data_IF_654734871347
#
_entry.id   IF_654734871347
#
_cell.length_a   1.000
_cell.length_b   1.000
_cell.length_c   1.000
_cell.angle_alpha   90.00
_cell.angle_beta   90.00
_cell.angle_gamma   90.00
#
_symmetry.space_group_name_H-M   'P 1'
#
loop_
_entity.id
_entity.type
_entity.pdbx_description
1 polymer ?
#
# COMPACT_ATOMS: atom_id res chain seq x y z
N UNK A 1 15.53 -7.05 -5.90
CA UNK A 1 16.15 -5.23 -6.55
C UNK A 1 15.58 -4.93 -7.90
N UNK A 2 15.20 -6.32 -8.72
CA UNK A 2 14.93 -5.44 -10.60
C UNK A 2 13.50 -5.61 -11.03
N UNK A 3 12.50 -5.52 -9.65
CA UNK A 3 11.05 -5.08 -9.91
C UNK A 3 10.17 -4.46 -8.84
N UNK A 4 9.60 -3.96 -8.99
CA UNK A 4 8.34 -2.61 -8.43
C UNK A 4 9.32 -1.89 -8.03
N UNK A 5 9.01 -0.85 -7.24
CA UNK A 5 9.69 0.34 -6.42
C UNK A 5 11.30 0.23 -6.26
N UNK A 6 12.15 -1.18 -6.50
CA UNK A 6 12.98 -1.16 -6.65
C UNK A 6 13.89 -0.81 -7.77
N UNK A 7 13.06 -0.76 -8.92
CA UNK A 7 13.84 0.02 -10.26
C UNK A 7 13.90 1.23 -10.01
N UNK A 8 13.09 2.39 -8.94
CA UNK A 8 13.26 3.15 -8.95
C UNK A 8 14.18 3.79 -8.07
N UNK A 9 14.59 2.93 -7.15
CA UNK A 9 15.99 2.90 -6.20
C UNK A 9 17.11 2.97 -7.35
N UNK A 10 17.10 2.08 -8.08
CA UNK A 10 18.62 1.92 -8.80
C UNK A 10 18.80 3.50 -9.44
N UNK A 11 17.30 3.79 -9.90
CA UNK A 11 17.72 5.05 -10.35
C UNK A 11 17.85 6.69 -10.17
N UNK A 12 17.56 6.48 -8.85
CA UNK A 12 18.20 6.89 -7.35
C UNK A 12 16.44 7.95 -7.41
N UNK A 13 15.04 7.53 -8.15
CA UNK A 13 13.79 8.88 -7.95
C UNK A 13 13.27 8.77 -6.86
N UNK A 14 13.42 7.83 -5.85
CA UNK A 14 13.03 8.08 -4.76
C UNK A 14 13.88 8.47 -4.10
N UNK A 15 13.38 9.64 -3.11
CA UNK A 15 13.99 10.61 -1.96
C UNK A 15 14.13 10.32 -0.75
N UNK A 16 12.20 9.89 -0.26
CA UNK A 16 11.98 9.28 1.31
C UNK A 16 11.38 7.80 0.69
N UNK A 17 10.97 7.37 1.68
CA UNK A 17 10.48 6.13 1.61
C UNK A 17 9.55 6.09 3.31
N UNK A 18 8.03 6.08 2.98
CA UNK A 18 7.46 5.53 4.49
C UNK A 18 6.99 3.91 4.11
N UNK A 19 7.58 3.14 4.61
CA UNK A 19 7.46 2.19 4.84
C UNK A 19 7.28 1.37 6.01
N UNK A 20 6.57 0.04 5.92
CA UNK A 20 6.88 -0.49 6.77
C UNK A 20 7.70 -2.07 7.31
N UNK A 21 8.24 -2.72 6.12
CA UNK A 21 9.22 -3.39 6.13
C UNK A 21 10.02 -3.21 4.93
N UNK A 22 11.04 -3.45 4.70
CA UNK A 22 12.13 -3.23 3.43
C UNK A 22 12.18 -4.36 3.25
N UNK A 23 12.40 -5.68 3.57
CA UNK A 23 12.18 -7.11 2.58
C UNK A 23 13.78 -6.83 2.82
N UNK A 24 14.10 -8.15 1.73
CA UNK A 24 15.37 -8.74 0.98
C UNK A 24 15.80 -7.49 0.02
N UNK A 25 15.86 -6.20 -0.24
CA UNK A 25 16.63 -4.90 -0.85
C UNK A 25 17.92 -4.83 -0.49
N UNK A 26 18.92 -5.26 -1.25
CA UNK A 26 20.46 -4.53 -0.74
C UNK A 26 20.58 -3.59 -0.85
N UNK A 27 20.17 -3.07 -2.24
CA UNK A 27 19.97 -1.67 -2.69
C UNK A 27 19.12 -0.72 -1.54
N UNK A 28 18.20 -0.94 -1.83
CA UNK A 28 17.90 -0.33 -0.32
C UNK A 28 18.28 0.15 0.74
N UNK A 29 18.99 -1.28 1.28
CA UNK A 29 19.72 -1.05 2.50
C UNK A 29 21.10 -0.65 2.19
N UNK A 30 21.91 -0.39 1.31
CA UNK A 30 22.91 0.39 0.99
C UNK A 30 22.52 1.80 1.39
N UNK A 31 21.33 2.22 0.25
CA UNK A 31 21.05 3.53 0.24
C UNK A 31 20.96 4.48 1.71
N UNK A 32 19.93 3.07 2.44
CA UNK A 32 19.53 3.72 3.86
C UNK A 32 20.53 4.00 4.33
N UNK A 33 21.63 2.94 4.86
CA UNK A 33 22.74 3.06 5.36
C UNK A 33 23.82 4.19 5.24
N UNK A 34 24.06 4.50 3.61
CA UNK A 34 24.30 5.83 3.39
C UNK A 34 24.11 7.14 3.55
N UNK A 35 22.44 7.24 3.90
CA UNK A 35 22.03 8.42 3.63
C UNK A 35 21.05 8.73 2.44
N UNK A 36 21.47 8.15 1.36
CA UNK A 36 20.94 8.10 0.32
C UNK A 36 19.16 8.63 0.15
N UNK A 37 19.03 7.52 0.54
CA UNK A 37 17.44 7.62 0.88
C UNK A 37 17.11 8.10 2.58
N UNK A 38 16.34 8.67 2.43
CA UNK A 38 15.79 8.99 3.60
C UNK A 38 14.27 7.52 4.10
N UNK A 39 14.42 7.47 5.07
CA UNK A 39 12.93 5.96 5.57
C UNK A 39 12.45 6.43 6.69
N UNK A 40 11.26 6.42 6.70
CA UNK A 40 10.10 6.39 7.99
C UNK A 40 9.72 4.88 7.77
N UNK A 41 10.41 4.30 9.40
CA UNK A 41 9.70 3.13 9.46
C UNK A 41 8.46 3.27 9.89
N UNK A 42 7.45 3.01 9.57
CA UNK A 42 5.71 2.77 10.27
C UNK A 42 5.50 1.58 10.62
N UNK A 43 5.18 1.49 11.57
CA UNK A 43 4.05 -0.05 12.15
C UNK A 43 3.09 -0.31 10.85
N UNK A 44 3.14 -1.53 10.37
CA UNK A 44 2.10 -2.11 9.25
C UNK A 44 0.70 -1.53 9.83
N UNK A 45 0.27 -1.37 10.76
CA UNK A 45 -1.19 -1.35 10.91
C UNK A 45 -1.62 -0.12 11.19
N UNK A 46 -0.38 0.38 11.65
CA UNK A 46 -0.28 2.70 11.70
C UNK A 46 -0.31 3.17 9.81
N UNK A 47 0.88 2.40 9.19
CA UNK A 47 0.89 2.69 7.87
C UNK A 47 -0.32 2.27 7.02
N UNK A 48 -1.15 1.47 7.29
CA UNK A 48 -2.29 1.14 6.49
C UNK A 48 -4.11 1.97 7.46
N UNK A 49 -3.73 2.41 8.67
CA UNK A 49 -4.92 3.24 9.12
C UNK A 49 -4.75 4.39 8.72
N UNK A 50 -3.13 4.83 8.77
CA UNK A 50 -2.84 6.28 8.26
C UNK A 50 -3.55 6.66 6.68
N UNK A 51 -3.47 5.85 5.78
CA UNK A 51 -3.29 5.99 4.42
C UNK A 51 -5.56 5.78 4.49
N UNK A 52 -6.01 5.03 4.84
CA UNK A 52 -7.48 5.05 5.26
C UNK A 52 -8.28 6.46 5.75
N UNK A 53 -7.50 6.75 6.80
CA UNK A 53 -7.82 7.87 7.56
C UNK A 53 -7.76 9.41 6.40
N UNK A 54 -6.65 9.09 5.05
CA UNK A 54 -6.36 10.33 4.53
C UNK A 54 -7.65 9.91 3.73
N UNK A 55 -7.99 8.75 3.04
CA UNK A 55 -9.20 8.53 2.15
C UNK A 55 -10.44 8.92 2.61
N UNK A 56 -10.42 8.58 4.17
CA UNK A 56 -11.84 9.62 5.10
C UNK A 56 -11.49 10.94 5.26
N UNK A 57 -10.83 11.46 4.89
CA UNK A 57 -11.06 12.87 5.85
C UNK A 57 -10.50 13.25 6.75
N UNK A 58 -10.35 12.48 7.40
CA UNK A 58 -9.97 12.33 8.79
C UNK A 58 -8.45 12.71 9.40
N UNK A 59 -7.73 13.98 9.82
CA UNK A 59 -7.01 14.15 9.58
C UNK A 59 -5.27 13.61 10.61
N UNK A 60 -5.94 13.47 11.37
CA UNK A 60 -5.12 12.23 12.47
C UNK A 60 -5.95 11.06 13.58
N UNK A 61 -5.15 10.08 14.22
CA UNK A 61 -6.19 8.90 14.95
C UNK A 61 -4.83 8.65 16.07
N UNK A 62 -5.45 8.19 16.77
CA UNK A 62 -4.36 7.81 17.73
C UNK A 62 -4.64 5.75 17.87
N UNK A 63 -3.17 6.03 18.26
CA UNK A 63 -3.06 4.08 17.93
C UNK A 63 -1.48 3.83 19.17
N UNK A 64 -1.94 2.48 19.70
CA UNK A 64 -1.19 2.04 20.71
C UNK A 64 0.03 1.47 19.88
N UNK A 65 0.06 1.00 18.64
CA UNK A 65 1.51 0.82 18.61
C UNK A 65 2.72 1.57 17.89
N UNK A 66 3.80 1.25 18.71
CA UNK A 66 5.01 2.08 18.35
C UNK A 66 5.17 3.23 19.75
N UNK A 67 4.32 2.94 20.64
CA UNK A 67 4.60 3.75 22.34
C UNK A 67 5.93 2.59 22.68
N UNK A 68 6.29 3.28 23.22
CA UNK A 68 7.56 2.81 24.22
C UNK A 68 8.62 2.36 23.18
N UNK A 69 8.75 3.08 21.81
CA UNK A 69 9.82 2.67 21.28
C UNK A 69 10.21 3.98 20.23
N UNK A 70 11.04 3.83 19.85
CA UNK A 70 11.81 5.19 18.49
C UNK A 70 10.81 5.54 18.21
N UNK A 71 9.81 4.52 17.36
CA UNK A 71 9.16 5.24 16.25
C UNK A 71 7.81 6.29 16.75
N UNK A 72 7.90 5.73 18.79
CA UNK A 72 6.76 6.79 19.11
C UNK A 72 7.45 8.08 19.74
N UNK A 73 9.50 8.85 19.02
CA UNK A 73 9.61 9.97 19.82
C UNK A 73 9.15 10.77 18.96
N UNK A 74 8.73 12.09 19.80
CA UNK A 74 8.56 13.09 19.53
C UNK A 74 7.02 13.68 19.03
N UNK A 75 6.24 12.23 19.06
CA UNK A 75 4.99 12.15 18.86
C UNK A 75 4.11 12.71 20.22
N UNK A 76 2.92 13.04 19.76
CA UNK A 76 1.38 13.29 20.46
C UNK A 76 0.96 12.66 21.38
N UNK A 77 1.11 11.79 22.60
CA UNK A 77 1.01 11.07 23.41
C UNK A 77 -0.20 11.43 24.31
N UNK A 78 -1.17 10.02 24.20
CA UNK A 78 -2.71 10.33 25.21
C UNK A 78 -3.17 9.56 25.80
N UNK A 79 -3.56 9.23 26.86
CA UNK A 79 -4.32 7.96 27.78
C UNK A 79 -5.45 8.11 27.36
N UNK A 80 -5.92 6.73 27.05
CA UNK A 80 -7.71 6.18 26.62
C UNK A 80 -7.41 4.88 27.38
N UNK A 81 -8.59 4.89 28.80
CA UNK A 81 -8.33 3.76 29.50
C UNK A 81 -7.23 2.77 30.03
N UNK A 82 -6.67 4.12 30.76
CA UNK A 82 -5.12 3.64 31.29
C UNK A 82 -4.14 3.57 30.69
N UNK A 83 -4.19 3.39 29.08
CA UNK A 83 -3.66 2.63 28.42
C UNK A 83 -3.01 3.88 27.33
N UNK A 84 -1.57 4.23 27.09
CA UNK A 84 -1.25 5.40 26.24
C UNK A 84 -1.11 4.90 24.89
N UNK A 85 -1.32 6.19 24.25
CA UNK A 85 -1.51 6.00 22.61
C UNK A 85 -0.84 7.15 22.31
N UNK A 86 -0.83 7.03 20.56
CA UNK A 86 0.69 7.72 20.01
C UNK A 86 -0.42 8.59 19.16
N UNK A 87 -0.58 9.91 18.62
CA UNK A 87 -0.91 10.62 17.72
C UNK A 87 -0.69 10.24 16.03
N UNK A 88 -1.03 9.45 15.34
CA UNK A 88 -0.77 9.44 14.13
C UNK A 88 -1.34 10.35 12.80
N UNK A 89 -0.67 11.21 12.16
CA UNK A 89 -1.68 12.01 11.25
C UNK A 89 -1.65 11.04 9.54
N UNK A 90 -3.23 11.27 8.88
CA UNK A 90 -3.26 10.78 7.83
C UNK A 90 -1.89 11.07 6.83
N UNK A 91 -1.82 10.40 6.12
CA UNK A 91 -1.11 9.98 4.79
C UNK A 91 -1.71 10.17 3.68
N UNK A 92 -1.51 11.50 3.25
CA UNK A 92 -2.36 12.01 2.07
C UNK A 92 -1.24 11.55 0.63
N UNK A 93 -1.61 11.84 -0.57
CA UNK A 93 -1.02 11.39 -1.52
C UNK A 93 -1.05 11.94 -2.97
N UNK A 94 -0.75 13.02 -3.92
CA UNK A 94 -0.57 13.36 -4.67
C UNK A 94 -0.83 12.35 -6.23
N UNK A 95 -0.43 11.05 -6.37
CA UNK A 95 -0.65 10.09 -7.31
C UNK A 95 -0.69 8.62 -5.89
N UNK A 96 -1.63 8.27 -6.39
CA UNK A 96 -2.13 6.51 -5.90
C UNK A 96 -1.91 5.93 -7.04
N UNK A 97 -1.08 4.66 -7.32
CA UNK A 97 -0.83 3.71 -8.20
C UNK A 97 -1.42 2.27 -7.53
N UNK A 98 -2.14 1.73 -8.40
CA UNK A 98 -2.85 0.29 -7.63
C UNK A 98 -2.92 -0.65 -8.72
N UNK A 99 -2.67 -2.09 -8.41
CA UNK A 99 -3.07 -3.00 -9.61
C UNK A 99 -4.16 -4.20 -9.13
N UNK A 100 -5.65 -3.87 -9.44
CA UNK A 100 -6.51 -4.75 -9.66
C UNK A 100 -6.81 -6.23 -9.87
N UNK A 101 -7.83 -7.03 -9.88
CA UNK A 101 -8.24 -7.91 -10.89
C UNK A 101 -8.95 -7.94 -11.71
N UNK A 102 -10.00 -7.18 -11.63
CA UNK A 102 -10.73 -6.91 -12.73
C UNK A 102 -11.21 -5.07 -12.66
N UNK A 103 -11.45 -4.40 -13.52
CA UNK A 103 -12.06 -3.48 -13.44
C UNK A 103 -13.00 -2.71 -14.74
N UNK A 104 -13.48 -2.34 -14.43
CA UNK A 104 -14.80 -1.83 -15.68
C UNK A 104 -14.46 -0.02 -15.95
N UNK A 105 -14.86 -0.10 -17.44
CA UNK A 105 -14.12 1.46 -17.81
C UNK A 105 -14.88 2.69 -17.21
N UNK A 106 -15.64 2.17 -15.95
CA UNK A 106 -16.19 3.33 -14.62
C UNK A 106 -14.98 3.50 -13.90
N UNK A 107 -14.23 3.05 -13.56
CA UNK A 107 -13.14 2.53 -12.64
C UNK A 107 -13.72 1.69 -11.13
N UNK A 108 -14.54 1.30 -11.40
CA UNK A 108 -15.08 -0.04 -10.49
C UNK A 108 -14.21 -1.31 -10.11
N UNK A 109 -13.30 -1.44 -9.01
CA UNK A 109 -11.99 -2.34 -9.17
C UNK A 109 -12.33 -3.68 -8.21
N UNK A 110 -11.95 -5.27 -8.80
CA UNK A 110 -12.32 -6.09 -7.83
C UNK A 110 -10.80 -6.62 -7.80
N UNK A 111 -10.40 -7.43 -6.65
CA UNK A 111 -9.18 -7.44 -6.50
C UNK A 111 -9.09 -9.12 -5.80
N UNK A 112 -7.94 -9.68 -6.36
CA UNK A 112 -8.14 -11.64 -6.17
C UNK A 112 -7.23 -12.07 -5.01
N UNK A 113 -7.30 -12.36 -3.72
CA UNK A 113 -7.11 -12.75 -3.22
C UNK A 113 -6.53 -11.86 -1.60
N UNK A 114 -4.76 -11.91 -1.58
CA UNK A 114 -4.19 -11.33 -0.72
C UNK A 114 -3.26 -9.94 -1.75
N UNK A 115 -3.50 -9.95 -3.20
CA UNK A 115 -3.03 -9.00 -4.02
C UNK A 115 -3.95 -7.93 -3.42
N UNK A 116 -5.08 -8.10 -3.04
CA UNK A 116 -6.06 -6.59 -2.39
C UNK A 116 -5.30 -5.55 -1.27
N UNK A 117 -4.72 -6.41 -0.32
CA UNK A 117 -3.51 -5.46 0.35
C UNK A 117 -4.13 -4.01 0.75
N UNK A 118 -2.77 -3.03 0.82
CA UNK A 118 -2.53 -1.68 0.79
C UNK A 118 -3.89 -1.17 -0.09
N UNK A 119 -4.00 -1.96 -2.02
CA UNK A 119 -4.02 -1.50 -3.33
C UNK A 119 -5.49 -0.61 -3.02
N UNK A 120 -6.77 -1.23 -2.05
CA UNK A 120 -7.64 -0.35 -1.26
C UNK A 120 -8.17 0.27 -0.85
N UNK A 121 -7.39 0.77 0.18
CA UNK A 121 -6.86 1.90 0.76
C UNK A 121 -6.40 2.80 0.16
N UNK A 122 -5.03 2.62 -0.63
CA UNK A 122 -3.76 3.67 -1.22
C UNK A 122 -4.87 4.00 -2.33
N UNK A 123 -5.87 3.30 -3.27
CA UNK A 123 -7.02 3.87 -4.68
C UNK A 123 -7.85 5.07 -3.92
N UNK A 124 -7.99 5.27 -2.14
CA UNK A 124 -9.25 6.19 -1.75
C UNK A 124 -8.17 7.50 -1.52
N UNK A 125 -7.03 7.31 -0.99
CA UNK A 125 -6.21 8.06 -0.13
C UNK A 125 -5.51 9.11 -1.35
N UNK A 126 -5.45 8.52 -2.57
CA UNK A 126 -4.54 9.30 -3.73
C UNK A 126 -5.70 10.53 -4.78
N UNK A 127 -4.80 11.69 -4.25
CA UNK A 127 -5.80 12.61 -5.64
C UNK A 127 -5.68 12.52 -6.68
N UNK A 128 -5.06 11.86 -7.35
CA UNK A 128 -4.90 11.01 -8.62
C UNK A 128 -4.84 9.57 -8.47
N UNK A 129 -6.07 8.79 -8.81
CA UNK A 129 -5.55 7.71 -8.73
C UNK A 129 -5.25 6.54 -9.90
N UNK A 130 -4.86 5.78 -10.58
CA UNK A 130 -4.42 5.70 -11.54
C UNK A 130 -3.97 3.74 -11.04
N UNK A 131 -5.44 2.84 -11.85
CA UNK A 131 -5.49 1.63 -11.71
C UNK A 131 -5.01 0.63 -12.92
N UNK A 132 -4.18 0.21 -12.97
CA UNK A 132 -3.58 -1.06 -13.71
C UNK A 132 -4.72 -2.11 -13.62
N UNK A 133 -5.05 -3.06 -14.62
CA UNK A 133 -6.18 -4.09 -14.11
C UNK A 133 -5.40 -5.30 -14.96
N UNK A 134 -5.98 -6.36 -14.77
CA UNK A 134 -5.42 -7.48 -15.64
C UNK A 134 -6.45 -7.99 -16.51
N UNK A 135 -7.96 -7.83 -15.95
CA UNK A 135 -9.38 -7.48 -17.13
C UNK A 135 -10.13 -6.46 -16.67
N UNK A 136 -10.09 -5.63 -17.99
CA UNK A 136 -10.76 -4.45 -18.29
C UNK A 136 -12.05 -4.71 -18.89
N UNK A 137 -13.14 -4.60 -17.76
CA UNK A 137 -14.47 -5.17 -18.58
C UNK A 137 -15.74 -3.86 -19.25
N UNK A 138 -16.40 -3.97 -19.73
CA UNK A 138 -17.63 -3.07 -20.16
C UNK A 138 -18.46 -2.80 -18.54
N UNK A 139 -19.20 -1.44 -18.21
CA UNK A 139 -19.90 -1.55 -17.13
C UNK A 139 -21.08 -2.20 -17.06
N UNK A 140 -21.40 -2.74 -16.01
CA UNK A 140 -22.51 -3.85 -16.01
C UNK A 140 -21.88 -5.41 -16.09
N UNK A 141 -20.61 -5.76 -16.30
CA UNK A 141 -20.35 -6.87 -16.18
C UNK A 141 -19.52 -7.30 -14.84
N UNK A 142 -19.39 -6.47 -13.97
CA UNK A 142 -19.22 -6.56 -12.48
C UNK A 142 -20.21 -6.31 -11.70
N UNK A 143 -20.43 -7.22 -11.04
CA UNK A 143 -21.74 -7.25 -9.97
C UNK A 143 -21.61 -6.66 -8.69
N UNK A 144 -22.22 -5.42 -8.79
CA UNK A 144 -22.06 -4.24 -7.56
C UNK A 144 -21.60 -4.64 -6.49
N UNK A 145 -22.34 -5.79 -6.13
CA UNK A 145 -22.18 -6.80 -4.69
C UNK A 145 -20.33 -6.89 -4.28
N UNK A 146 -19.71 -7.27 -5.37
CA UNK A 146 -18.53 -7.40 -5.92
C UNK A 146 -17.60 -6.40 -5.80
N UNK A 147 -18.06 -5.63 -5.88
CA UNK A 147 -16.80 -4.35 -6.09
C UNK A 147 -16.27 -3.69 -4.62
N UNK A 148 -14.56 -3.98 -4.72
CA UNK A 148 -13.95 -3.55 -3.11
C UNK A 148 -13.99 -2.16 -3.66
N UNK A 149 -13.39 -1.36 -4.50
CA UNK A 149 -13.53 0.22 -4.60
C UNK A 149 -14.13 0.64 -5.54
N UNK A 150 -15.53 1.45 -4.84
CA UNK A 150 -16.02 2.06 -6.08
C UNK A 150 -15.14 2.92 -6.95
N UNK A 151 -16.13 3.51 -8.45
CA UNK A 151 -15.47 4.14 -9.66
C UNK A 151 -14.94 5.39 -9.15
N UNK A 152 -15.73 6.37 -8.05
CA UNK A 152 -15.74 7.75 -7.60
C UNK A 152 -14.23 7.61 -7.06
N UNK A 153 -13.67 6.67 -6.78
CA UNK A 153 -11.62 6.84 -6.27
C UNK A 153 -10.74 6.57 -7.50
N UNK A 154 -11.31 5.94 -9.03
CA UNK A 154 -10.28 6.27 -9.64
C UNK A 154 -10.58 6.66 -11.07
N UNK A 155 -9.41 7.31 -11.00
CA UNK A 155 -9.09 8.68 -11.92
C UNK A 155 -9.19 8.26 -13.65
N UNK A 156 -8.07 7.39 -13.82
CA UNK A 156 -7.63 6.69 -14.78
C UNK A 156 -7.53 4.92 -14.51
N UNK A 157 -8.01 4.32 -15.66
CA UNK A 157 -7.51 3.08 -15.65
C UNK A 157 -7.25 2.22 -16.73
N UNK A 158 -6.03 1.33 -16.85
CA UNK A 158 -5.34 0.85 -18.37
C UNK A 158 -5.77 -0.88 -18.11
N UNK A 159 -5.88 -1.59 -19.22
CA UNK A 159 -5.42 -2.87 -18.75
C UNK A 159 -3.81 -3.31 -19.20
N UNK A 160 -3.44 -4.06 -17.95
CA UNK A 160 -1.47 -4.09 -17.76
C UNK A 160 -1.37 -5.36 -18.84
N UNK A 161 -0.44 -5.67 -19.51
CA UNK A 161 -0.29 -6.16 -20.52
C UNK A 161 1.39 -6.74 -20.56
N UNK A 162 1.47 -7.56 -20.98
CA UNK A 162 2.96 -8.40 -20.47
C UNK A 162 3.84 -8.51 -19.17
N UNK A 163 3.04 -8.07 -17.99
CA UNK A 163 3.47 -8.13 -16.67
C UNK A 163 3.63 -9.45 -15.83
N UNK A 164 5.05 -9.49 -15.71
CA UNK A 164 5.29 -10.90 -14.45
C UNK A 164 4.46 -10.60 -12.95
N UNK A 165 3.82 -11.85 -12.56
CA UNK A 165 3.52 -12.04 -11.17
C UNK A 165 4.42 -12.52 -10.28
N UNK A 166 5.73 -12.33 -10.33
CA UNK A 166 6.77 -13.16 -9.75
C UNK A 166 6.81 -13.49 -7.74
N UNK A 167 6.70 -14.70 -7.75
CA UNK A 167 6.80 -15.43 -6.60
C UNK A 167 8.24 -15.05 -6.20
N UNK A 168 8.49 -14.76 -5.03
CA UNK A 168 9.73 -14.58 -4.50
C UNK A 168 9.87 -15.62 -3.73
N UNK A 169 9.05 -16.76 -2.57
CA UNK A 169 9.58 -17.91 -2.37
C UNK A 169 8.36 -19.00 -2.63
N UNK A 170 8.64 -19.76 -3.60
CA UNK A 170 8.06 -20.64 -3.82
C UNK A 170 7.81 -22.10 -3.41
N UNK A 171 6.53 -21.98 -2.10
CA UNK A 171 6.75 -22.81 -1.19
C UNK A 171 5.35 -24.41 -1.71
N UNK A 172 6.04 -25.42 -1.52
CA UNK A 172 5.42 -26.44 -2.43
C UNK A 172 4.91 -27.69 -1.21
N UNK A 173 4.02 -28.17 -1.50
CA UNK A 173 3.96 -29.70 -0.68
C UNK A 173 3.91 -30.34 -1.11
N UNK A 174 5.28 -30.70 -0.60
CA UNK A 174 5.62 -32.53 -1.01
C UNK A 174 4.41 -32.79 -0.55
N UNK A 175 3.44 -34.28 -2.09
CA UNK A 175 3.04 -34.91 -2.14
C UNK A 175 4.10 -36.31 -1.73
N UNK A 176 3.83 -37.33 -0.35
CA UNK A 176 4.08 -38.58 -0.60
C UNK A 176 3.51 -39.45 -1.81
N UNK A 177 3.83 -40.24 -2.66
CA UNK A 177 2.84 -41.15 -2.88
C UNK A 177 3.08 -42.79 -2.24
N UNK A 178 1.96 -42.98 -1.12
CA UNK A 178 2.11 -44.24 -1.13
C UNK A 178 1.54 -44.84 -1.74
#
# INVERSE_FOLDING_TARGET
DDFGLGLLLKTKQIKKMISSYVGENAEFERQLLSGELEVDLTPQGTLATRIQMAGMGIPAFFTPAGYGTEIGEGKEVREFNGKKYLMEHALYADFAIVKAWKGDKYGNLVFRKTTRNFSTSMAKAGKITIAEVEHLVEPGELDPDQIHVASVYVHRIFEGKNYEKRIERRTVRLMNNQ
#
